data_IF_317114590231
#
_entry.id   IF_317114590231
#
_cell.length_a   1.000
_cell.length_b   1.000
_cell.length_c   1.000
_cell.angle_alpha   90.00
_cell.angle_beta   90.00
_cell.angle_gamma   90.00
#
_symmetry.space_group_name_H-M   'P 1'
#
loop_
_entity.id
_entity.type
_entity.pdbx_description
1 polymer ?
#
# COMPACT_ATOMS: atom_id res chain seq x y z
N UNK A 1 20.90 10.29 7.00
CA UNK A 1 20.39 8.85 7.45
C UNK A 1 20.17 8.62 5.60
N UNK A 2 20.75 7.25 5.96
CA UNK A 2 20.37 5.92 4.70
C UNK A 2 18.31 5.51 4.84
N UNK A 3 17.79 5.73 4.20
CA UNK A 3 16.44 4.93 4.03
C UNK A 3 16.34 3.64 4.14
N UNK A 4 15.65 2.91 4.97
CA UNK A 4 15.50 1.40 5.15
C UNK A 4 15.15 0.86 3.89
N UNK A 5 14.73 1.34 3.15
CA UNK A 5 14.15 1.08 1.66
C UNK A 5 15.16 0.42 1.09
N UNK A 6 16.90 0.94 0.84
CA UNK A 6 17.64 0.31 0.32
C UNK A 6 18.04 -1.01 1.37
N UNK A 7 17.23 -1.67 2.35
CA UNK A 7 18.08 -2.56 3.02
C UNK A 7 17.70 -3.83 2.06
N UNK A 8 18.57 -4.98 1.92
CA UNK A 8 18.62 -6.32 0.70
C UNK A 8 17.78 -7.10 1.89
N UNK A 9 16.71 -6.78 2.74
CA UNK A 9 15.77 -7.23 3.13
C UNK A 9 14.31 -6.41 3.02
N UNK A 10 14.48 -5.54 2.11
CA UNK A 10 12.96 -4.66 2.15
C UNK A 10 12.28 -5.13 1.61
N UNK A 11 12.76 -5.33 0.04
CA UNK A 11 12.09 -5.66 -1.12
C UNK A 11 10.98 -7.81 -0.60
N UNK A 12 12.37 -8.23 -0.41
CA UNK A 12 11.32 -9.12 0.47
C UNK A 12 10.33 -9.51 1.37
N UNK A 13 10.62 -8.10 2.34
CA UNK A 13 9.50 -8.60 3.26
C UNK A 13 7.97 -7.80 2.86
N UNK A 14 8.42 -6.95 2.02
CA UNK A 14 7.34 -6.19 1.29
C UNK A 14 6.25 -7.46 0.28
N UNK A 15 7.05 -8.04 -0.30
CA UNK A 15 6.79 -8.93 -1.16
C UNK A 15 6.06 -9.53 -0.31
N UNK A 16 6.55 -10.56 0.74
CA UNK A 16 5.83 -11.18 1.46
C UNK A 16 4.58 -10.57 2.55
N UNK A 17 4.66 -9.19 2.53
CA UNK A 17 3.09 -8.53 3.04
C UNK A 17 2.52 -8.98 1.99
N UNK A 18 2.02 -8.25 0.59
CA UNK A 18 1.70 -9.01 -0.44
C UNK A 18 1.29 -10.21 -0.62
N UNK A 19 1.77 -11.27 -0.36
CA UNK A 19 1.66 -12.51 -0.34
C UNK A 19 0.39 -12.98 0.53
N UNK A 20 0.42 -12.15 1.88
CA UNK A 20 0.17 -13.03 3.01
C UNK A 20 -1.49 -11.92 2.82
N UNK A 21 -1.31 -10.59 2.32
CA UNK A 21 -2.62 -10.26 1.95
C UNK A 21 -3.10 -10.71 0.86
N UNK A 22 -2.26 -11.22 0.19
CA UNK A 22 -3.31 -11.76 -1.02
C UNK A 22 -4.01 -13.03 -0.60
N UNK A 23 -3.63 -14.06 0.44
CA UNK A 23 -4.12 -15.01 1.06
C UNK A 23 -5.18 -14.23 1.63
N UNK A 24 -5.25 -13.38 2.32
CA UNK A 24 -6.63 -13.03 3.52
C UNK A 24 -7.75 -12.74 2.52
N UNK A 25 -7.44 -12.07 1.54
CA UNK A 25 -8.87 -10.89 1.12
C UNK A 25 -9.21 -12.78 -0.12
N UNK A 26 -8.87 -13.66 -0.45
CA UNK A 26 -8.90 -14.78 -1.26
C UNK A 26 -9.84 -15.43 -0.16
N UNK A 27 -9.46 -15.39 0.94
CA UNK A 27 -10.18 -16.04 2.19
C UNK A 27 -11.22 -15.54 2.03
N UNK A 28 -11.63 -14.39 2.00
CA UNK A 28 -12.62 -13.77 2.27
C UNK A 28 -13.44 -13.43 1.24
N UNK A 29 -13.45 -14.72 -0.13
CA UNK A 29 -14.36 -15.24 -1.65
C UNK A 29 -14.02 -13.75 -2.27
N UNK A 30 -12.90 -12.77 -2.37
CA UNK A 30 -12.82 -11.42 -3.10
C UNK A 30 -12.35 -12.02 -4.81
N UNK A 31 -12.96 -11.74 -5.72
CA UNK A 31 -12.57 -11.68 -7.09
C UNK A 31 -10.96 -11.37 -7.26
N UNK A 32 -10.33 -12.20 -8.33
CA UNK A 32 -9.14 -12.38 -8.32
C UNK A 32 -9.08 -10.76 -9.02
N UNK A 33 -9.90 -10.41 -10.09
CA UNK A 33 -9.13 -9.27 -10.09
C UNK A 33 -9.44 -8.26 -9.15
N UNK A 34 -10.29 -7.85 -8.23
CA UNK A 34 -10.35 -6.98 -7.48
C UNK A 34 -9.05 -7.54 -6.77
N UNK A 35 -8.58 -8.58 -6.17
CA UNK A 35 -7.41 -8.78 -5.46
C UNK A 35 -6.42 -8.49 -6.37
N UNK A 36 -6.12 -8.13 -7.73
CA UNK A 36 -4.81 -7.97 -8.12
C UNK A 36 -4.67 -6.43 -8.39
N UNK A 37 -6.00 -5.80 -8.66
CA UNK A 37 -6.07 -4.37 -8.72
C UNK A 37 -5.63 -3.44 -7.78
N UNK A 38 -5.93 -4.17 -6.05
CA UNK A 38 -5.47 -3.93 -5.03
C UNK A 38 -3.88 -4.18 -5.18
N UNK A 39 -3.35 -5.42 -5.26
CA UNK A 39 -1.86 -5.36 -5.18
C UNK A 39 -1.10 -4.18 -6.10
N UNK A 40 -1.62 -4.25 -7.31
CA UNK A 40 -1.38 -3.40 -8.24
C UNK A 40 -1.28 -1.64 -7.73
N UNK A 41 -1.55 -1.35 -7.16
CA UNK A 41 -2.24 -0.19 -6.67
C UNK A 41 -1.24 -0.29 -5.47
N UNK A 42 -0.76 -1.07 -4.24
CA UNK A 42 -0.12 -0.95 -3.43
C UNK A 42 1.31 -1.13 -4.07
N UNK A 43 1.53 -2.00 -4.74
CA UNK A 43 2.82 -1.64 -5.67
C UNK A 43 3.43 -0.61 -6.60
N UNK A 44 2.30 -0.01 -6.65
CA UNK A 44 2.76 1.37 -7.88
C UNK A 44 2.77 2.61 -6.78
N UNK A 45 2.14 2.62 -5.62
CA UNK A 45 2.18 3.58 -4.61
C UNK A 45 4.11 3.11 -3.80
N UNK A 46 4.47 2.20 -3.44
CA UNK A 46 5.83 1.88 -3.42
C UNK A 46 6.82 2.50 -3.80
N UNK A 47 6.59 2.48 -5.78
CA UNK A 47 7.26 2.51 -7.05
C UNK A 47 7.28 4.28 -6.44
N UNK A 48 5.66 4.73 -6.66
CA UNK A 48 5.77 6.18 -6.55
C UNK A 48 6.62 7.23 -5.48
N UNK A 49 6.79 6.53 -4.26
CA UNK A 49 7.38 6.79 -3.14
C UNK A 49 8.53 6.57 -3.18
N UNK A 50 9.13 5.63 -3.62
CA UNK A 50 10.52 4.78 -3.48
C UNK A 50 10.74 4.46 -1.91
N UNK A 51 9.51 3.64 -1.41
CA UNK A 51 9.27 3.79 -0.24
C UNK A 51 8.65 2.48 -0.05
N UNK A 52 8.69 1.76 1.02
CA UNK A 52 7.83 0.96 2.11
C UNK A 52 6.93 0.92 2.77
N UNK A 53 5.69 0.21 3.97
CA UNK A 53 4.89 0.28 4.36
C UNK A 53 5.75 0.86 5.50
N UNK A 54 6.59 0.63 5.65
CA UNK A 54 6.81 1.16 7.57
C UNK A 54 8.10 2.68 7.56
N UNK A 55 7.91 3.14 5.96
CA UNK A 55 8.45 4.52 6.08
C UNK A 55 7.29 5.30 4.88
N UNK A 56 6.36 4.75 5.12
CA UNK A 56 4.73 5.71 4.71
C UNK A 56 4.53 6.69 5.46
N UNK A 57 4.59 7.85 5.06
CA UNK A 57 3.36 8.94 5.80
C UNK A 57 1.91 9.21 5.70
N UNK A 58 1.30 9.30 6.31
CA UNK A 58 -0.64 9.67 6.42
C UNK A 58 -0.83 10.77 4.46
N UNK A 59 0.22 11.98 4.38
CA UNK A 59 -0.22 12.99 3.93
C UNK A 59 0.65 12.24 2.09
N UNK A 60 1.54 11.38 1.88
CA UNK A 60 1.86 10.33 0.93
C UNK A 60 0.57 9.68 0.10
N UNK A 61 -0.04 9.36 1.00
CA UNK A 61 -1.49 8.38 0.28
C UNK A 61 -2.20 9.43 -0.68
N UNK A 62 -2.48 10.50 0.04
CA UNK A 62 -3.51 11.66 -0.68
C UNK A 62 -2.40 12.53 -2.00
N UNK A 63 -1.52 12.53 -2.09
CA UNK A 63 -0.74 12.88 -2.50
C UNK A 63 -0.35 12.28 -3.88
N UNK A 64 -0.80 11.12 -3.66
CA UNK A 64 -0.14 9.93 -4.99
C UNK A 64 -1.89 9.46 -5.86
N UNK A 65 -2.72 9.78 -4.89
CA UNK A 65 -4.11 9.67 -5.68
C UNK A 65 -4.80 10.89 -6.14
N UNK A 66 -3.76 12.33 -5.93
CA UNK A 66 -4.28 13.52 -6.32
C UNK A 66 -3.45 13.54 -8.19
N UNK A 67 -2.27 12.88 -7.84
CA UNK A 67 -1.35 12.65 -9.15
C UNK A 67 -2.05 11.72 -10.22
N UNK A 68 -2.13 10.40 -9.48
CA UNK A 68 -2.95 10.00 -10.22
C UNK A 68 -4.72 10.14 -10.76
N UNK A 69 -5.73 11.08 -10.39
CA UNK A 69 -6.77 11.49 -10.62
C UNK A 69 -6.10 13.01 -11.79
N UNK A 70 -5.29 13.83 -11.30
CA UNK A 70 -4.56 14.19 -12.41
C UNK A 70 -3.80 14.34 -13.62
N UNK A 71 -3.15 12.69 -13.19
CA UNK A 71 -2.72 12.43 -14.69
C UNK A 71 -3.56 11.94 -15.56
N UNK A 72 -5.07 10.79 -15.39
CA UNK A 72 -5.80 10.54 -16.02
C UNK A 72 -6.47 12.01 -16.81
N UNK A 73 -7.23 12.58 -15.89
CA UNK A 73 -7.73 13.75 -16.59
C UNK A 73 -6.33 14.51 -17.47
N UNK A 74 -5.58 14.12 -17.24
CA UNK A 74 -4.64 14.80 -18.89
C UNK A 74 -4.65 13.79 -19.99
N UNK A 75 -4.49 13.00 -19.87
CA UNK A 75 -3.78 11.52 -20.82
C UNK A 75 -5.36 10.82 -21.19
N UNK A 76 -6.34 10.57 -20.42
CA UNK A 76 -7.18 10.02 -21.03
C UNK A 76 -8.16 10.02 -21.26
N UNK A 77 -8.69 9.56 -22.72
CA UNK A 77 -9.83 9.69 -23.30
C UNK A 77 -11.28 9.66 -22.33
N UNK A 78 -11.07 8.72 -21.51
CA UNK A 78 -12.16 8.53 -19.96
C UNK A 78 -11.66 8.63 -18.89
N UNK A 79 -11.82 10.04 -18.32
CA UNK A 79 -11.08 9.84 -16.81
C UNK A 79 -11.40 9.28 -15.89
N UNK A 80 -10.40 8.46 -15.13
CA UNK A 80 -10.57 8.28 -13.90
C UNK A 80 -11.74 8.86 -12.85
N UNK A 81 -13.07 8.04 -12.55
CA UNK A 81 -13.82 9.07 -11.65
C UNK A 81 -13.83 9.16 -9.82
N UNK A 82 -14.24 10.07 -9.38
CA UNK A 82 -13.95 9.92 -8.08
C UNK A 82 -14.26 8.24 -6.97
N UNK A 83 -15.11 7.62 -8.01
CA UNK A 83 -15.05 6.39 -7.57
C UNK A 83 -13.96 5.33 -7.59
N UNK A 84 -13.15 5.17 -8.61
CA UNK A 84 -12.53 5.13 -9.11
C UNK A 84 -11.39 5.23 -7.93
N UNK A 85 -10.98 6.77 -7.16
CA UNK A 85 -9.90 7.27 -6.19
C UNK A 85 -10.48 6.70 -5.24
N UNK A 86 -11.95 7.06 -4.82
CA UNK A 86 -12.65 6.10 -3.00
C UNK A 86 -12.23 4.58 -3.17
N UNK A 87 -12.13 4.32 -4.24
CA UNK A 87 -11.82 2.58 -4.41
C UNK A 87 -10.51 2.48 -3.65
N UNK A 88 -9.16 3.09 -4.46
CA UNK A 88 -8.07 2.54 -4.53
C UNK A 88 -7.41 3.62 -2.84
N UNK A 89 -8.02 4.47 -2.24
CA UNK A 89 -7.77 5.06 -1.52
C UNK A 89 -8.33 3.99 -0.07
N UNK A 90 -9.39 3.35 -0.32
CA UNK A 90 -9.68 1.99 0.29
C UNK A 90 -8.82 0.75 0.52
N UNK A 91 -8.07 0.42 -0.53
CA UNK A 91 -7.52 -0.15 -1.03
C UNK A 91 -5.97 -0.11 -0.12
N UNK A 92 -5.19 1.35 0.19
CA UNK A 92 -4.39 1.42 0.74
C UNK A 92 -4.62 1.62 2.28
N UNK A 93 -5.48 1.67 2.33
CA UNK A 93 -6.45 1.31 3.58
C UNK A 93 -6.61 0.25 3.90
N UNK A 94 -6.84 -0.62 3.65
CA UNK A 94 -7.32 -1.99 4.24
C UNK A 94 -5.88 -2.63 3.90
N UNK A 95 -4.66 -2.40 3.69
CA UNK A 95 -3.46 -2.98 3.12
C UNK A 95 -2.79 -2.29 4.38
N UNK A 96 -2.99 -0.81 4.41
CA UNK A 96 -2.45 -0.86 6.18
C UNK A 96 -3.05 -0.79 7.54
N UNK A 97 -4.15 -1.10 7.01
CA UNK A 97 -4.69 -2.29 8.30
C UNK A 97 -4.52 -3.77 8.80
N UNK A 98 -4.13 -4.08 7.27
CA UNK A 98 -3.80 -5.80 7.30
C UNK A 98 -2.16 -5.46 8.10
N UNK A 99 -1.03 -4.63 7.42
CA UNK A 99 0.22 -5.03 8.00
C UNK A 99 0.03 -4.37 9.24
N UNK A 100 -0.48 -3.65 10.19
CA UNK A 100 -0.47 -2.81 11.37
C UNK A 100 -1.35 -4.00 12.40
N UNK A 101 -2.22 -4.60 11.80
CA UNK A 101 -2.44 -5.78 12.76
C UNK A 101 -1.87 -6.20 13.65
N UNK A 102 -2.11 -6.64 14.98
CA UNK A 102 -0.94 -7.12 16.20
C UNK A 102 -1.09 -8.86 15.59
N UNK A 103 -2.15 -9.48 15.24
CA UNK A 103 -2.14 -10.86 14.76
C UNK A 103 -1.10 -11.40 13.49
N UNK A 104 -0.89 -10.61 13.19
CA UNK A 104 0.44 -10.63 12.61
C UNK A 104 2.01 -9.96 12.50
N UNK A 105 2.75 -10.47 12.50
CA UNK A 105 4.18 -10.43 12.94
C UNK A 105 4.98 -9.31 12.51
N UNK A 106 4.26 -8.59 11.20
CA UNK A 106 4.54 -7.63 10.62
C UNK A 106 5.48 -6.00 11.78
N UNK A 107 4.47 -5.76 12.03
CA UNK A 107 5.07 -4.66 13.07
C UNK A 107 6.68 -4.95 13.68
N UNK A 108 6.85 -6.50 14.58
CA UNK A 108 7.59 -6.68 14.97
C UNK A 108 8.92 -6.82 13.84
N UNK A 109 8.71 -7.30 12.85
CA UNK A 109 9.60 -7.50 11.56
C UNK A 109 9.80 -6.62 11.04
N UNK A 110 9.43 -5.06 10.98
CA UNK A 110 9.87 -4.73 10.52
C UNK A 110 10.21 -3.64 11.35
N UNK A 111 10.44 -3.50 12.71
CA UNK A 111 11.20 -2.85 13.88
C UNK A 111 12.56 -3.36 14.16
N UNK A 112 12.41 -4.93 13.99
CA UNK A 112 13.71 -5.69 14.18
C UNK A 112 14.46 -5.35 12.34
N UNK A 113 14.11 -5.68 11.96
CA UNK A 113 14.92 -4.94 10.10
C UNK A 113 15.24 -3.69 9.89
N UNK A 114 14.44 -3.13 10.04
CA UNK A 114 14.48 -1.48 9.79
C UNK A 114 14.21 -0.58 10.60
N UNK A 115 13.89 -1.04 11.98
CA UNK A 115 14.12 0.02 13.35
C UNK A 115 12.79 1.20 13.30
N UNK A 116 11.75 0.85 12.13
CA UNK A 116 10.41 1.50 11.48
C UNK A 116 8.91 0.43 11.60
N UNK A 117 8.53 0.72 11.93
CA UNK A 117 7.02 0.07 11.84
C UNK A 117 6.12 0.91 10.64
N UNK A 118 5.15 -0.19 9.96
CA UNK A 118 3.88 0.62 9.40
C UNK A 118 2.94 1.46 10.19
N UNK A 119 2.70 2.31 9.52
CA UNK A 119 1.50 3.46 10.47
C UNK A 119 0.06 2.94 10.06
N UNK A 120 -1.05 2.74 10.61
CA UNK A 120 -2.30 2.97 10.35
C UNK A 120 -2.19 4.14 9.34
N UNK A 121 -3.58 4.55 8.61
CA UNK A 121 -3.89 5.26 8.15
C UNK A 121 -5.00 6.04 9.08
N UNK A 122 -4.84 7.18 9.71
CA UNK A 122 -5.10 7.95 10.67
C UNK A 122 -6.83 7.91 10.22
N UNK A 123 -7.67 7.89 11.32
CA UNK A 123 -9.76 8.14 10.70
C UNK A 123 -9.76 10.04 10.53
N UNK A 124 -10.33 10.23 9.18
CA UNK A 124 -10.51 10.88 8.99
C UNK A 124 -11.80 11.65 10.36
#
# INVERSE_FOLDING_TARGET
MTSAAHSPHAQPVFEAMLDGWTRQQRAGSLPSYTVQSRLDLVYRFAVHTDRYPWEWEPGQADAFLDHLLSAHLRTAQRPIGLSTISTYRLALRLFLEYVTDPRHAWLRECQEKFGRVPLPIPPE
#
